data_IF_948848542378
#
_entry.id   IF_948848542378
#
_cell.length_a   1.000
_cell.length_b   1.000
_cell.length_c   1.000
_cell.angle_alpha   90.00
_cell.angle_beta   90.00
_cell.angle_gamma   90.00
#
_symmetry.space_group_name_H-M   'P 1'
#
loop_
_entity.id
_entity.type
_entity.pdbx_description
1 polymer ?
#
# COMPACT_ATOMS: atom_id res chain seq x y z
N UNK A 1 -2.41 -31.95 17.32
CA UNK A 1 -2.71 -31.58 16.21
C UNK A 1 -1.64 -31.21 15.00
N UNK A 2 -2.25 -31.64 13.51
CA UNK A 2 -1.18 -31.81 12.51
C UNK A 2 -0.68 -30.21 12.53
N UNK A 3 0.19 -29.97 11.83
CA UNK A 3 1.04 -28.62 11.51
C UNK A 3 0.16 -27.73 10.52
N UNK A 4 -0.16 -28.49 9.68
CA UNK A 4 -1.06 -28.38 8.64
C UNK A 4 -2.24 -28.08 8.97
N UNK A 5 -3.15 -29.06 9.91
CA UNK A 5 -4.60 -28.48 10.09
C UNK A 5 -4.66 -27.61 11.11
N UNK A 6 -3.91 -26.76 11.99
CA UNK A 6 -3.61 -25.92 12.33
C UNK A 6 -3.52 -24.26 11.85
N UNK A 7 -2.75 -24.94 10.93
CA UNK A 7 -2.59 -23.53 9.72
C UNK A 7 -3.41 -23.45 8.94
N UNK A 8 -4.56 -24.12 8.58
CA UNK A 8 -5.94 -24.40 7.63
C UNK A 8 -6.83 -24.15 8.46
N UNK A 9 -6.84 -24.14 9.77
CA UNK A 9 -8.01 -23.93 10.56
C UNK A 9 -8.09 -22.38 11.11
N UNK A 10 -6.66 -21.59 11.11
CA UNK A 10 -6.42 -20.17 11.40
C UNK A 10 -7.44 -19.34 10.90
N UNK A 11 -6.90 -19.13 9.59
CA UNK A 11 -7.45 -18.22 8.36
C UNK A 11 -8.48 -18.45 8.81
N UNK A 12 -9.38 -19.74 8.65
CA UNK A 12 -10.69 -19.83 8.62
C UNK A 12 -11.84 -19.74 9.11
N UNK A 13 -11.07 -19.88 10.82
CA UNK A 13 -11.46 -19.34 12.36
C UNK A 13 -11.83 -17.67 12.01
N UNK A 14 -10.74 -16.74 11.71
CA UNK A 14 -10.49 -15.98 11.64
C UNK A 14 -11.16 -15.35 10.23
N UNK A 15 -11.16 -15.34 9.14
CA UNK A 15 -12.08 -15.07 7.71
C UNK A 15 -13.55 -15.40 8.33
N UNK A 16 -13.90 -16.34 9.42
CA UNK A 16 -15.42 -16.51 9.90
C UNK A 16 -15.78 -15.52 10.64
N UNK A 17 -15.05 -15.47 11.48
CA UNK A 17 -14.72 -14.30 12.79
C UNK A 17 -15.22 -12.45 12.05
N UNK A 18 -14.61 -12.47 10.99
CA UNK A 18 -14.58 -10.70 10.19
C UNK A 18 -16.03 -10.60 9.55
N UNK A 19 -15.81 -11.92 8.80
CA UNK A 19 -17.24 -12.15 8.22
C UNK A 19 -18.66 -12.08 8.70
N UNK A 20 -18.62 -12.66 10.20
CA UNK A 20 -19.46 -12.92 11.13
C UNK A 20 -19.57 -10.77 12.07
N UNK A 21 -19.03 -10.35 12.26
CA UNK A 21 -18.80 -8.91 13.18
C UNK A 21 -19.23 -7.96 12.09
N UNK A 22 -20.18 -7.17 12.64
CA UNK A 22 -20.74 -5.78 11.74
C UNK A 22 -19.23 -5.02 11.74
N UNK A 23 -19.34 -4.43 10.77
CA UNK A 23 -18.28 -3.37 10.41
C UNK A 23 -17.64 -2.61 11.29
N UNK A 24 -18.53 -1.76 12.24
CA UNK A 24 -18.88 -0.98 13.32
C UNK A 24 -17.62 -1.58 14.72
N UNK A 25 -17.86 -2.89 15.04
CA UNK A 25 -17.41 -3.74 15.66
C UNK A 25 -16.20 -4.04 15.26
N UNK A 26 -15.51 -4.23 14.01
CA UNK A 26 -14.45 -4.28 13.14
C UNK A 26 -13.39 -3.09 13.58
N UNK A 27 -14.12 -1.70 13.48
CA UNK A 27 -13.51 -0.60 12.96
C UNK A 27 -13.15 -0.21 14.72
N UNK A 28 -14.08 -0.55 15.33
CA UNK A 28 -13.63 -0.34 16.96
C UNK A 28 -12.68 -0.93 17.85
N UNK A 29 -12.62 -2.66 17.24
CA UNK A 29 -11.34 -3.33 17.37
C UNK A 29 -10.36 -3.19 16.71
N UNK A 30 -10.18 -2.91 15.76
CA UNK A 30 -9.15 -2.59 14.91
C UNK A 30 -8.30 -1.01 15.77
N UNK A 31 -9.39 -0.25 16.09
CA UNK A 31 -8.70 1.09 16.50
C UNK A 31 -7.69 0.99 18.12
N UNK A 32 -8.64 -0.23 18.95
CA UNK A 32 -7.99 -0.47 20.18
C UNK A 32 -7.00 -1.29 20.19
N UNK A 33 -6.94 -2.07 19.18
CA UNK A 33 -5.28 -3.03 18.38
C UNK A 33 -4.47 -1.39 17.97
N UNK A 34 -4.85 -0.94 17.36
CA UNK A 34 -4.10 0.80 17.21
C UNK A 34 -2.99 1.31 18.19
N UNK A 35 -4.11 1.20 19.29
CA UNK A 35 -3.78 2.16 20.95
C UNK A 35 -2.71 0.72 21.22
N UNK A 36 -3.29 -0.14 21.33
CA UNK A 36 -1.93 -0.91 22.16
C UNK A 36 -0.90 -1.08 21.34
N UNK A 37 -0.75 -1.26 20.02
CA UNK A 37 0.58 -1.27 19.34
C UNK A 37 0.96 0.09 19.33
N UNK A 38 0.43 1.47 19.79
CA UNK A 38 1.37 2.57 19.68
C UNK A 38 2.13 2.21 21.18
N UNK A 39 1.06 2.05 22.36
CA UNK A 39 1.64 1.79 23.39
C UNK A 39 2.63 0.98 23.59
N UNK A 40 2.49 -0.41 23.44
CA UNK A 40 3.38 -1.49 23.54
C UNK A 40 4.55 -0.94 22.49
N UNK A 41 4.79 -0.20 21.69
CA UNK A 41 5.64 0.43 20.95
C UNK A 41 6.65 1.24 21.84
N UNK A 42 5.61 2.26 22.40
CA UNK A 42 6.42 3.47 22.85
C UNK A 42 7.75 2.81 24.38
N UNK A 43 6.69 1.56 25.11
CA UNK A 43 7.24 1.00 26.14
C UNK A 43 8.44 0.26 26.08
N UNK A 44 8.34 -0.25 24.72
CA UNK A 44 9.11 -0.74 23.77
C UNK A 44 10.49 -0.45 23.68
N UNK A 45 10.20 0.75 23.09
CA UNK A 45 11.14 1.80 22.75
C UNK A 45 11.81 2.38 24.15
N UNK A 46 11.24 2.73 25.19
CA UNK A 46 11.57 3.21 26.68
C UNK A 46 12.53 1.98 27.09
N UNK A 47 12.16 1.13 26.98
CA UNK A 47 12.96 -0.11 27.62
C UNK A 47 14.21 -0.14 26.61
N UNK A 48 14.19 -0.29 25.50
CA UNK A 48 15.49 -0.41 24.85
C UNK A 48 16.11 0.48 24.94
N UNK A 49 15.93 2.05 24.97
CA UNK A 49 16.99 3.23 25.31
C UNK A 49 17.59 3.47 26.43
N UNK A 50 16.61 3.02 27.36
CA UNK A 50 16.93 2.71 29.08
C UNK A 50 18.13 1.71 29.07
N UNK A 51 17.82 0.27 29.06
CA UNK A 51 19.18 -0.72 28.47
C UNK A 51 20.37 -0.14 27.36
N UNK A 52 20.16 0.47 26.37
CA UNK A 52 21.42 1.15 25.19
C UNK A 52 21.63 2.18 25.73
N UNK A 53 21.53 2.76 26.60
CA UNK A 53 21.73 4.29 27.21
C UNK A 53 23.29 4.55 27.35
N UNK A 54 24.00 2.98 28.40
CA UNK A 54 25.42 2.88 28.68
C UNK A 54 26.61 2.94 27.45
N UNK A 55 26.08 2.11 26.31
CA UNK A 55 26.69 1.72 25.08
C UNK A 55 26.54 2.38 24.17
N UNK A 56 25.75 3.09 23.48
CA UNK A 56 25.19 3.85 22.53
C UNK A 56 26.26 4.59 21.73
N UNK A 57 27.27 5.34 22.91
CA UNK A 57 27.90 5.96 22.48
C UNK A 57 29.37 5.31 22.32
N UNK A 58 29.50 4.47 22.70
CA UNK A 58 30.76 3.80 22.59
C UNK A 58 30.76 2.62 21.05
N UNK A 59 29.37 2.49 20.94
CA UNK A 59 29.16 1.95 19.40
C UNK A 59 28.96 2.98 18.22
N UNK A 60 28.85 3.83 18.28
CA UNK A 60 29.04 5.16 17.07
C UNK A 60 30.66 5.21 16.88
N UNK A 61 30.92 4.99 17.45
CA UNK A 61 32.89 5.47 17.34
C UNK A 61 33.24 3.81 16.41
N UNK A 62 32.65 2.57 16.34
CA UNK A 62 33.07 1.46 16.13
C UNK A 62 32.71 1.39 14.74
N UNK A 63 31.25 2.37 14.54
CA UNK A 63 30.74 1.76 13.13
C UNK A 63 31.01 1.58 11.82
N UNK A 64 31.18 0.61 11.60
CA UNK A 64 32.00 0.66 9.61
C UNK A 64 31.09 1.18 8.30
N UNK A 65 31.44 3.19 7.89
CA UNK A 65 30.52 3.68 6.99
C UNK A 65 30.66 3.37 5.77
N UNK A 66 31.13 1.85 5.50
CA UNK A 66 31.00 1.32 3.71
C UNK A 66 30.60 1.06 2.95
N UNK A 67 29.91 2.06 1.91
CA UNK A 67 29.27 1.89 0.59
C UNK A 67 28.96 0.44 0.65
N UNK A 68 29.51 -0.86 0.91
CA UNK A 68 29.26 -2.17 0.44
C UNK A 68 28.16 -2.53 1.44
N UNK A 69 28.34 -2.08 2.80
CA UNK A 69 27.25 -2.49 3.78
C UNK A 69 25.67 -1.74 3.88
N UNK A 70 25.74 -0.83 2.80
CA UNK A 70 24.31 0.19 2.64
C UNK A 70 23.64 -0.37 1.88
N UNK A 71 24.31 -1.02 0.92
CA UNK A 71 23.93 -1.99 -0.17
C UNK A 71 22.66 -2.67 -0.04
N UNK A 72 22.35 -3.76 0.99
CA UNK A 72 21.88 -4.18 1.42
C UNK A 72 20.24 -3.77 2.16
N UNK A 73 20.29 -2.59 2.56
CA UNK A 73 19.73 -1.86 3.67
C UNK A 73 18.82 -0.71 2.80
N UNK A 74 19.28 -1.06 1.36
CA UNK A 74 18.41 0.11 0.49
C UNK A 74 16.81 -0.10 0.15
N UNK A 75 16.48 -1.57 -0.78
CA UNK A 75 14.78 -2.39 -0.12
C UNK A 75 14.64 -2.09 0.50
N UNK A 76 14.53 -2.28 2.27
CA UNK A 76 14.27 -1.98 3.20
C UNK A 76 13.78 -0.52 3.56
N UNK A 77 14.77 0.62 3.45
CA UNK A 77 14.41 1.48 3.37
C UNK A 77 13.59 2.48 2.20
N UNK A 78 13.76 1.69 0.88
CA UNK A 78 12.23 2.08 0.51
C UNK A 78 11.42 1.59 0.97
N UNK A 79 10.92 0.33 1.27
CA UNK A 79 10.17 -0.35 1.78
C UNK A 79 9.13 0.65 2.92
N UNK A 80 9.85 1.57 3.84
CA UNK A 80 9.19 2.34 4.70
C UNK A 80 8.38 3.84 3.94
N UNK A 81 9.13 3.75 2.73
CA UNK A 81 8.31 5.04 2.22
C UNK A 81 7.06 4.53 1.58
N UNK A 82 6.60 3.45 1.88
CA UNK A 82 5.19 2.65 1.35
C UNK A 82 4.23 3.64 1.94
N UNK A 83 3.84 4.91 2.29
CA UNK A 83 3.32 6.07 3.18
C UNK A 83 2.08 6.81 1.57
N UNK A 84 3.24 6.86 0.74
CA UNK A 84 2.54 7.48 -0.45
C UNK A 84 1.19 6.77 -1.04
N UNK A 85 0.96 6.00 -0.73
CA UNK A 85 -0.18 5.10 -0.95
C UNK A 85 -1.69 5.85 -0.53
N UNK A 86 -1.31 6.00 1.54
CA UNK A 86 -2.41 7.26 1.96
C UNK A 86 -2.53 8.25 1.40
N UNK A 87 -1.53 8.97 0.82
CA UNK A 87 -1.72 10.59 0.64
C UNK A 87 -3.32 10.94 -0.45
N UNK A 88 -3.42 10.21 -1.28
CA UNK A 88 -4.68 10.88 -1.66
C UNK A 88 -5.45 10.63 -1.01
N UNK A 89 -5.84 10.08 -0.04
CA UNK A 89 -7.18 9.68 1.01
C UNK A 89 -6.69 10.88 1.78
N UNK A 90 -5.27 11.36 2.64
CA UNK A 90 -5.44 12.52 3.21
C UNK A 90 -5.62 13.39 2.75
N UNK A 91 -5.55 14.16 1.23
CA UNK A 91 -5.80 14.66 0.38
C UNK A 91 -7.24 14.86 0.59
N UNK A 92 -8.12 14.22 0.28
CA UNK A 92 -9.42 14.13 0.35
C UNK A 92 -10.04 14.20 1.61
N UNK A 93 -9.58 14.01 2.43
CA UNK A 93 -9.98 14.26 4.14
C UNK A 93 -9.50 15.49 3.97
N UNK A 94 -8.82 16.05 3.93
CA UNK A 94 -8.34 17.48 4.21
C UNK A 94 -9.03 18.02 3.77
N UNK A 95 -9.75 18.23 2.82
CA UNK A 95 -10.98 19.11 2.07
C UNK A 95 -10.40 20.53 1.76
N UNK A 96 -9.85 20.86 2.70
CA UNK A 96 -10.04 22.54 2.65
C UNK A 96 -8.57 23.42 1.93
N UNK A 97 -7.21 22.75 2.13
CA UNK A 97 -5.89 23.25 1.57
C UNK A 97 -4.62 22.31 1.43
N UNK A 98 -4.02 22.95 0.57
CA UNK A 98 -2.73 21.73 -0.03
C UNK A 98 -2.10 22.18 1.47
N UNK A 99 -1.80 22.90 1.94
CA UNK A 99 -1.41 23.12 3.35
C UNK A 99 -1.12 22.69 4.45
N UNK A 100 -2.72 22.07 4.85
CA UNK A 100 -2.83 21.16 5.82
C UNK A 100 -2.66 19.97 5.84
N UNK A 101 -3.23 19.23 4.19
CA UNK A 101 -2.65 17.81 3.67
C UNK A 101 -1.20 17.90 4.08
N UNK A 102 -0.57 18.43 3.70
CA UNK A 102 0.83 18.74 4.10
C UNK A 102 1.81 18.47 5.37
N UNK A 103 0.65 19.47 5.84
CA UNK A 103 1.32 19.09 7.70
C UNK A 103 0.55 17.77 8.07
N UNK A 104 -0.51 17.24 7.71
CA UNK A 104 -1.09 16.30 7.87
C UNK A 104 0.32 15.19 8.15
N UNK A 105 0.33 15.16 6.55
CA UNK A 105 1.60 14.24 6.05
C UNK A 105 2.59 13.82 6.70
N UNK A 106 3.31 15.26 7.16
CA UNK A 106 4.97 15.55 7.38
C UNK A 106 4.72 15.19 8.81
N UNK A 107 3.36 15.49 10.29
CA UNK A 107 3.54 15.34 10.94
C UNK A 107 3.44 13.49 11.61
N UNK A 108 2.58 13.35 10.52
CA UNK A 108 2.02 11.81 10.35
C UNK A 108 3.55 10.84 10.28
N UNK A 109 4.01 11.31 9.00
CA UNK A 109 5.52 10.85 9.10
C UNK A 109 6.42 10.77 9.62
N UNK A 110 6.59 11.87 10.49
CA UNK A 110 7.59 11.93 11.68
C UNK A 110 7.25 10.65 12.78
N UNK A 111 6.28 10.03 12.90
CA UNK A 111 6.14 8.99 14.28
C UNK A 111 6.92 7.98 13.33
N UNK A 112 6.24 7.53 12.55
CA UNK A 112 7.47 6.30 12.05
C UNK A 112 8.84 6.45 12.24
N UNK A 113 9.08 7.69 11.43
CA UNK A 113 10.37 7.95 11.19
C UNK A 113 10.94 7.75 13.06
N UNK A 114 10.59 8.74 14.00
CA UNK A 114 11.13 8.95 14.98
C UNK A 114 11.18 6.88 15.98
N UNK A 115 10.15 6.22 15.20
CA UNK A 115 10.29 5.24 15.73
C UNK A 115 11.07 3.48 15.37
N UNK A 116 11.59 4.65 13.94
CA UNK A 116 12.43 3.35 12.98
C UNK A 116 14.08 4.11 13.65
N UNK A 117 14.08 5.06 13.46
CA UNK A 117 15.43 5.90 14.50
C UNK A 117 15.60 5.63 15.25
N UNK A 118 15.05 5.31 16.91
CA UNK A 118 14.78 4.59 18.23
C UNK A 118 15.34 3.11 17.76
N UNK A 119 14.75 2.19 17.03
CA UNK A 119 15.46 1.58 16.97
C UNK A 119 16.24 0.91 16.69
N UNK A 120 16.92 1.54 15.64
CA UNK A 120 18.47 1.43 14.87
C UNK A 120 18.48 1.64 16.24
N UNK A 121 18.73 2.94 17.21
CA UNK A 121 19.72 3.17 17.78
C UNK A 121 20.11 1.93 18.96
N UNK A 122 18.63 1.35 19.71
CA UNK A 122 18.35 0.41 19.85
C UNK A 122 19.20 -0.88 20.17
N UNK A 123 18.97 -1.25 18.97
CA UNK A 123 19.75 -2.74 18.13
C UNK A 123 21.41 -1.82 18.05
N UNK A 124 21.99 -1.05 17.50
CA UNK A 124 23.10 -0.76 17.66
C UNK A 124 23.64 -0.45 19.11
N UNK A 125 22.91 0.03 20.37
CA UNK A 125 23.47 0.00 22.07
C UNK A 125 23.38 -1.44 22.39
N UNK A 126 22.57 -1.90 22.14
CA UNK A 126 22.76 -3.51 22.42
C UNK A 126 23.86 -4.53 22.01
N UNK A 127 24.15 -4.34 20.65
CA UNK A 127 25.02 -5.21 20.09
C UNK A 127 26.52 -4.73 20.75
N UNK A 128 26.73 -3.55 21.37
CA UNK A 128 27.73 -3.27 21.89
C UNK A 128 29.30 -2.73 21.52
N UNK A 129 30.44 -3.48 22.37
CA UNK A 129 31.67 -3.81 21.59
C UNK A 129 31.88 -5.29 21.31
N UNK A 130 30.62 -6.03 21.31
CA UNK A 130 31.02 -7.62 20.77
C UNK A 130 30.42 -7.65 19.37
N UNK A 131 31.28 -8.18 18.91
CA UNK A 131 31.33 -8.89 17.38
C UNK A 131 30.34 -9.62 17.41
N UNK A 132 30.02 -10.75 18.67
CA UNK A 132 28.88 -12.05 18.44
C UNK A 132 28.24 -11.70 18.65
N UNK A 133 27.50 -10.67 18.99
CA UNK A 133 25.91 -9.96 19.00
C UNK A 133 25.83 -9.17 17.45
N UNK A 134 26.14 -9.25 16.80
CA UNK A 134 26.09 -8.22 15.60
C UNK A 134 25.22 -9.75 14.40
N UNK A 135 25.14 -11.38 14.78
CA UNK A 135 24.48 -12.28 14.47
C UNK A 135 22.90 -12.43 14.56
N UNK A 136 22.94 -11.86 16.45
CA UNK A 136 22.09 -12.51 16.53
C UNK A 136 20.75 -11.58 16.66
N UNK A 137 19.27 -12.09 16.84
CA UNK A 137 18.68 -11.68 16.37
C UNK A 137 18.17 -10.25 17.04
N UNK A 138 17.61 -9.22 17.09
CA UNK A 138 17.76 -7.92 17.90
C UNK A 138 16.68 -8.05 19.34
N UNK A 139 16.06 -8.69 18.73
CA UNK A 139 14.86 -9.51 19.92
C UNK A 139 15.23 -10.34 20.83
N UNK A 140 15.78 -10.80 20.06
CA UNK A 140 16.37 -11.81 21.30
C UNK A 140 17.51 -11.47 21.99
N UNK A 141 18.41 -10.43 21.63
CA UNK A 141 19.63 -9.73 22.32
C UNK A 141 18.61 -8.70 23.29
N UNK A 142 17.28 -7.52 22.73
CA UNK A 142 16.92 -7.25 23.75
C UNK A 142 16.22 -7.94 25.55
N UNK A 143 16.19 -9.25 25.07
CA UNK A 143 15.15 -10.04 25.95
C UNK A 143 16.47 -10.72 26.60
N UNK A 144 17.18 -10.66 26.50
CA UNK A 144 18.40 -11.63 26.90
C UNK A 144 18.80 -10.77 28.34
N UNK A 145 18.67 -9.22 27.85
CA UNK A 145 19.17 -8.41 28.84
C UNK A 145 18.10 -7.53 29.83
N UNK A 146 16.92 -7.00 29.09
CA UNK A 146 16.07 -7.30 29.80
C UNK A 146 14.39 -8.00 29.37
N UNK A 147 14.32 -8.99 30.53
CA UNK A 147 13.18 -10.46 30.07
C UNK A 147 11.42 -9.17 30.32
N UNK A 148 11.30 -8.03 30.87
CA UNK A 148 10.49 -6.68 31.18
C UNK A 148 10.09 -6.17 29.71
N UNK A 149 10.66 -6.52 28.71
CA UNK A 149 10.92 -5.93 27.73
C UNK A 149 9.79 -7.08 26.60
N UNK A 150 9.26 -8.14 26.72
CA UNK A 150 8.96 -9.77 26.28
C UNK A 150 7.17 -9.21 26.17
N UNK A 151 6.43 -8.57 27.60
CA UNK A 151 5.47 -8.33 27.14
C UNK A 151 5.24 -6.74 26.02
N UNK A 152 5.65 -6.47 25.82
CA UNK A 152 5.83 -5.09 24.59
C UNK A 152 6.19 -5.98 23.45
N UNK A 153 7.55 -6.55 23.33
CA UNK A 153 7.13 -7.24 22.52
C UNK A 153 6.19 -8.23 22.29
N UNK A 154 5.70 -8.91 22.64
CA UNK A 154 4.36 -9.59 22.55
C UNK A 154 3.15 -8.80 21.81
N UNK A 155 2.98 -7.91 22.91
CA UNK A 155 1.54 -6.89 22.20
C UNK A 155 1.64 -6.35 21.22
N UNK A 156 3.18 -5.86 21.01
CA UNK A 156 3.25 -4.90 19.76
C UNK A 156 3.09 -5.87 18.54
N UNK A 157 3.67 -6.78 18.80
CA UNK A 157 3.56 -7.81 17.49
C UNK A 157 2.32 -8.21 17.30
N UNK A 158 1.53 -9.20 18.38
CA UNK A 158 0.44 -9.28 18.04
C UNK A 158 -0.75 -8.38 17.35
N UNK A 159 -0.35 -7.29 17.86
CA UNK A 159 -1.44 -5.94 17.65
C UNK A 159 -1.11 -5.71 15.77
N UNK A 160 0.52 -5.65 15.89
CA UNK A 160 1.07 -4.94 14.71
C UNK A 160 -0.23 -6.00 13.39
N UNK A 161 0.54 -7.33 13.77
CA UNK A 161 -0.21 -8.79 12.67
C UNK A 161 -1.68 -8.44 12.99
N UNK A 162 -2.44 -8.10 14.44
CA UNK A 162 -4.26 -8.32 13.54
C UNK A 162 -4.45 -7.09 12.63
N UNK A 163 -4.05 -6.14 13.42
CA UNK A 163 -4.69 -4.75 12.76
C UNK A 163 -4.30 -4.72 11.20
N UNK A 164 -2.92 -5.78 10.76
CA UNK A 164 -2.63 -5.37 9.33
C UNK A 164 -3.66 -6.83 8.48
N UNK A 165 -4.14 -7.81 9.49
CA UNK A 165 -4.74 -9.13 9.16
C UNK A 165 -6.53 -8.28 9.56
N UNK A 166 -6.48 -7.43 9.67
CA UNK A 166 -7.96 -7.06 9.54
C UNK A 166 -7.92 -5.80 7.89
N UNK A 167 -7.24 -5.01 8.19
CA UNK A 167 -7.01 -4.47 7.31
C UNK A 167 -6.69 -5.10 5.47
N UNK A 168 -5.97 -6.05 5.51
CA UNK A 168 -5.96 -7.24 4.50
C UNK A 168 -7.18 -7.92 4.02
N UNK A 169 -8.39 -8.34 5.17
CA UNK A 169 -9.14 -9.31 5.15
C UNK A 169 -10.17 -8.60 4.66
N UNK A 170 -10.40 -6.85 4.51
CA UNK A 170 -11.68 -5.92 4.45
C UNK A 170 -10.95 -5.50 2.79
N UNK A 171 -9.70 -5.06 2.81
CA UNK A 171 -9.72 -4.29 1.52
C UNK A 171 -9.33 -5.15 0.29
N UNK A 172 -8.78 -6.11 0.40
CA UNK A 172 -8.39 -6.58 -0.92
C UNK A 172 -9.64 -7.58 -1.46
N UNK A 173 -10.46 -8.87 -0.89
CA UNK A 173 -11.18 -8.88 -1.17
C UNK A 173 -12.03 -7.75 -2.59
N UNK A 174 -12.25 -7.00 -1.99
CA UNK A 174 -13.07 -5.85 -2.83
C UNK A 174 -12.33 -5.42 -3.80
N UNK A 175 -11.20 -5.22 -3.57
CA UNK A 175 -10.20 -4.92 -4.67
C UNK A 175 -9.96 -5.41 -5.81
N UNK A 176 -10.05 -6.85 -5.46
CA UNK A 176 -9.66 -8.27 -6.14
C UNK A 176 -11.14 -8.39 -7.30
N UNK A 177 -12.14 -7.75 -6.29
CA UNK A 177 -13.37 -8.42 -7.31
C UNK A 177 -13.83 -6.97 -8.22
N UNK A 178 -13.58 -5.98 -7.78
CA UNK A 178 -13.32 -4.73 -8.54
C UNK A 178 -12.56 -4.77 -9.89
N UNK A 179 -11.62 -4.96 -9.27
CA UNK A 179 -10.97 -5.23 -10.62
C UNK A 179 -10.74 -6.30 -11.47
N UNK A 180 -11.61 -7.99 -11.25
CA UNK A 180 -12.26 -8.71 -11.88
C UNK A 180 -13.43 -8.19 -12.80
N UNK A 181 -14.40 -7.14 -12.22
CA UNK A 181 -15.47 -7.09 -12.76
C UNK A 181 -15.13 -5.49 -13.69
N UNK A 182 -14.31 -4.84 -13.65
CA UNK A 182 -13.60 -4.12 -14.73
C UNK A 182 -12.86 -5.07 -16.41
N UNK A 183 -11.77 -6.07 -15.52
CA UNK A 183 -11.62 -6.73 -16.61
C UNK A 183 -12.63 -7.92 -17.70
N UNK A 184 -13.67 -8.21 -16.82
CA UNK A 184 -14.72 -8.95 -17.69
C UNK A 184 -15.56 -7.88 -18.38
N UNK A 185 -15.95 -6.82 -17.68
CA UNK A 185 -16.44 -5.51 -19.00
C UNK A 185 -15.66 -5.21 -19.85
N UNK A 186 -14.49 -5.40 -19.83
CA UNK A 186 -13.65 -4.75 -20.74
C UNK A 186 -13.56 -6.10 -21.69
N UNK A 187 -13.02 -7.49 -21.69
CA UNK A 187 -13.67 -8.35 -22.29
C UNK A 187 -14.73 -8.68 -23.46
N UNK A 188 -16.35 -8.20 -22.26
CA UNK A 188 -17.40 -8.46 -23.31
C UNK A 188 -17.65 -6.94 -24.27
N UNK A 189 -16.66 -6.36 -23.77
CA UNK A 189 -16.54 -4.50 -24.85
C UNK A 189 -15.87 -4.81 -25.86
N UNK A 190 -15.09 -5.54 -26.13
CA UNK A 190 -13.74 -5.80 -26.99
C UNK A 190 -14.75 -7.07 -27.81
N UNK A 191 -15.45 -7.85 -27.61
CA UNK A 191 -16.48 -8.83 -28.30
C UNK A 191 -17.75 -8.34 -28.77
N UNK A 192 -17.71 -7.52 -28.66
CA UNK A 192 -18.95 -6.81 -28.91
C UNK A 192 -18.79 -5.69 -30.27
N UNK A 193 -17.01 -5.24 -29.98
CA UNK A 193 -16.62 -4.52 -30.98
C UNK A 193 -16.33 -5.31 -32.99
N UNK A 194 -15.97 -6.66 -32.19
CA UNK A 194 -15.86 -8.05 -33.07
C UNK A 194 -17.06 -8.75 -33.88
N UNK A 195 -18.37 -8.34 -33.23
CA UNK A 195 -19.28 -9.27 -33.64
C UNK A 195 -20.27 -7.94 -34.77
N UNK A 196 -19.62 -7.03 -34.97
CA UNK A 196 -20.60 -5.20 -35.49
C UNK A 196 -19.64 -4.53 -36.52
N UNK A 197 -18.50 -5.46 -37.33
CA UNK A 197 -17.98 -4.92 -38.18
C UNK A 197 -18.57 -4.79 -39.54
N UNK A 198 -19.88 -3.97 -39.98
CA UNK A 198 -20.30 -3.35 -40.96
C UNK A 198 -20.41 -2.12 -40.91
N UNK A 199 -19.29 -1.31 -41.11
CA UNK A 199 -19.50 0.36 -41.61
C UNK A 199 -18.22 0.30 -42.40
N UNK A 200 -18.85 0.88 -43.96
CA UNK A 200 -18.19 1.46 -44.95
C UNK A 200 -17.40 2.71 -44.59
N UNK A 201 -16.41 2.16 -44.85
CA UNK A 201 -15.34 3.32 -44.96
C UNK A 201 -15.43 4.43 -45.85
N UNK A 202 -15.21 5.47 -45.84
CA UNK A 202 -14.91 6.64 -46.43
C UNK A 202 -13.79 7.57 -45.34
N UNK A 203 -12.97 8.06 -46.19
CA UNK A 203 -11.69 8.67 -45.35
C UNK A 203 -12.04 9.71 -45.25
N UNK A 204 -11.13 10.27 -43.97
CA UNK A 204 -10.33 10.78 -43.65
C UNK A 204 -9.36 10.85 -42.80
N UNK A 205 -7.99 11.22 -42.39
CA UNK A 205 -7.39 11.02 -41.15
C UNK A 205 -7.14 11.87 -40.29
N UNK A 206 -7.96 11.13 -38.62
CA UNK A 206 -7.06 12.16 -37.96
C UNK A 206 -7.48 11.07 -36.59
N UNK A 207 -6.48 10.30 -36.38
CA UNK A 207 -6.55 9.95 -34.85
C UNK A 207 -7.14 10.35 -33.59
N UNK A 208 -8.03 10.17 -33.20
CA UNK A 208 -8.86 10.73 -31.53
C UNK A 208 -9.13 9.46 -31.36
N UNK A 209 -8.95 8.61 -30.50
CA UNK A 209 -10.09 7.53 -29.61
C UNK A 209 -10.63 8.12 -28.70
N UNK A 210 -11.94 8.06 -28.65
CA UNK A 210 -13.23 8.42 -28.30
C UNK A 210 -14.36 7.53 -28.59
N UNK A 211 -14.04 6.36 -28.42
CA UNK A 211 -15.56 5.80 -28.68
C UNK A 211 -16.86 6.50 -27.94
N UNK A 212 -17.61 6.68 -28.42
CA UNK A 212 -19.15 7.00 -28.42
C UNK A 212 -20.18 6.09 -28.73
N UNK A 213 -20.60 5.22 -27.99
CA UNK A 213 -21.67 4.63 -28.12
C UNK A 213 -23.45 5.37 -28.58
N UNK A 214 -23.66 5.18 -30.02
CA UNK A 214 -25.18 5.36 -29.77
C UNK A 214 -25.85 4.44 -29.64
N UNK A 215 -26.88 4.22 -28.80
CA UNK A 215 -27.88 3.84 -28.95
C UNK A 215 -29.33 3.85 -29.81
N UNK A 216 -28.94 3.43 -30.87
CA UNK A 216 -30.10 4.25 -31.66
C UNK A 216 -31.45 3.12 -31.66
N UNK A 217 -32.39 3.27 -30.62
CA UNK A 217 -33.35 2.13 -30.81
C UNK A 217 -34.57 3.28 -31.87
N UNK A 218 -34.86 2.30 -32.87
CA UNK A 218 -36.05 2.14 -33.79
C UNK A 218 -37.39 2.97 -33.16
N UNK A 219 -37.39 4.34 -32.96
CA UNK A 219 -38.45 4.24 -32.99
C UNK A 219 -38.81 5.65 -33.35
N UNK A 220 -39.96 5.96 -34.20
CA UNK A 220 -40.54 7.24 -34.93
C UNK A 220 -40.26 8.37 -34.44
N UNK A 221 -39.85 9.49 -34.50
CA UNK A 221 -40.12 10.74 -34.42
C UNK A 221 -39.42 11.84 -33.62
N UNK A 222 -38.47 12.07 -33.33
CA UNK A 222 -37.88 13.39 -33.46
C UNK A 222 -36.59 13.89 -33.31
N UNK A 223 -36.31 14.68 -34.38
CA UNK A 223 -34.48 15.15 -35.28
C UNK A 223 -33.92 15.34 -33.63
N UNK A 224 -32.89 14.78 -33.68
CA UNK A 224 -31.57 14.57 -32.70
C UNK A 224 -31.12 16.10 -32.67
N UNK A 225 -30.93 16.36 -31.68
CA UNK A 225 -30.21 17.46 -30.66
C UNK A 225 -28.85 17.60 -30.33
N UNK A 226 -27.92 17.67 -31.86
CA UNK A 226 -26.45 17.52 -30.95
C UNK A 226 -26.32 18.37 -29.68
N UNK A 227 -26.20 18.60 -28.75
CA UNK A 227 -26.02 19.76 -28.07
C UNK A 227 -23.81 19.80 -27.17
N UNK A 228 -23.07 20.36 -28.18
CA UNK A 228 -22.05 21.09 -28.03
C UNK A 228 -22.28 22.12 -26.77
N UNK A 229 -21.75 21.62 -25.61
CA UNK A 229 -21.54 22.46 -24.29
C UNK A 229 -20.51 22.43 -23.94
N UNK A 230 -19.36 23.39 -24.75
CA UNK A 230 -18.03 24.15 -23.87
C UNK A 230 -18.27 24.24 -22.43
N UNK A 231 -16.81 23.92 -21.88
CA UNK A 231 -16.48 24.86 -20.85
C UNK A 231 -17.17 24.97 -19.75
N UNK A 232 -16.95 24.44 -18.55
CA UNK A 232 -17.37 24.54 -17.32
C UNK A 232 -16.83 23.84 -16.49
N UNK A 233 -15.96 24.00 -15.29
CA UNK A 233 -15.00 23.31 -14.03
C UNK A 233 -16.14 23.00 -13.44
N UNK A 234 -16.94 22.45 -13.36
CA UNK A 234 -17.26 22.29 -11.86
C UNK A 234 -17.32 20.46 -11.05
N UNK A 235 -17.40 20.69 -10.16
CA UNK A 235 -16.55 19.79 -9.60
C UNK A 235 -17.52 18.13 -9.74
N UNK A 236 -16.26 16.73 -9.90
CA UNK A 236 -16.55 15.72 -10.58
C UNK A 236 -17.93 15.28 -9.43
N UNK A 237 -19.05 15.61 -9.79
CA UNK A 237 -20.28 15.03 -9.12
C UNK A 237 -20.03 13.28 -9.64
N UNK A 238 -20.26 12.67 -8.15
CA UNK A 238 -20.41 11.53 -8.00
C UNK A 238 -21.19 10.42 -8.63
N UNK A 239 -20.82 10.78 -10.46
CA UNK A 239 -22.00 9.21 -11.00
C UNK A 239 -21.31 8.53 -10.47
N UNK A 240 -22.57 8.03 -9.57
CA UNK A 240 -23.37 7.03 -9.31
C UNK A 240 -23.11 5.98 -10.35
N UNK A 241 -21.83 4.93 -10.44
CA UNK A 241 -22.27 3.40 -10.70
C UNK A 241 -23.15 2.96 -10.39
N UNK A 242 -23.78 2.42 -11.37
CA UNK A 242 -25.26 1.94 -11.28
C UNK A 242 -25.40 1.23 -9.99
N UNK A 243 -26.34 1.53 -9.04
CA UNK A 243 -26.30 0.97 -7.78
C UNK A 243 -27.60 -0.19 -7.80
N UNK A 244 -27.55 -0.91 -9.45
CA UNK A 244 -27.98 -2.32 -9.59
C UNK A 244 -27.78 -3.35 -9.74
N UNK A 245 -26.29 -3.33 -9.46
CA UNK A 245 -25.82 -4.86 -9.69
C UNK A 245 -24.43 -4.59 -8.61
N UNK A 246 -24.22 -4.16 -7.32
CA UNK A 246 -23.77 -3.71 -5.95
C UNK A 246 -24.21 -4.25 -5.01
N UNK A 247 -25.39 -5.54 -5.38
CA UNK A 247 -25.43 -6.67 -4.53
C UNK A 247 -25.17 -7.79 -4.48
N UNK A 248 -23.32 -7.54 -4.60
CA UNK A 248 -23.06 -9.50 -4.40
C UNK A 248 -23.43 -9.89 -3.32
N UNK A 249 -23.76 -11.30 -3.66
CA UNK A 249 -24.99 -11.91 -2.56
C UNK A 249 -23.54 -11.86 -1.22
N UNK A 250 -24.40 -11.66 -0.36
CA UNK A 250 -23.41 -11.79 1.58
C UNK A 250 -22.34 -13.18 1.19
N UNK A 251 -23.09 -14.23 0.92
CA UNK A 251 -22.12 -15.45 0.65
C UNK A 251 -21.20 -15.49 -0.47
N UNK A 252 -21.22 -14.77 -1.59
CA UNK A 252 -20.51 -14.56 -2.67
C UNK A 252 -19.01 -13.83 -2.15
N UNK A 253 -19.31 -12.36 -1.03
CA UNK A 253 -17.96 -11.74 -0.24
C UNK A 253 -17.62 -12.99 0.53
N UNK A 254 -18.22 -13.27 0.82
CA UNK A 254 -18.10 -14.15 2.17
C UNK A 254 -16.72 -15.51 1.72
N UNK A 255 -17.21 -15.75 0.38
CA UNK A 255 -16.59 -16.85 0.21
C UNK A 255 -15.05 -16.32 -1.05
N UNK A 256 -15.37 -15.32 -1.07
CA UNK A 256 -14.13 -14.78 -1.58
C UNK A 256 -13.31 -14.26 -0.68
N UNK A 257 -13.71 -13.64 0.48
CA UNK A 257 -12.68 -13.38 1.64
C UNK A 257 -12.12 -14.61 2.07
N UNK A 258 -12.54 -15.88 2.52
CA UNK A 258 -11.99 -16.78 2.73
C UNK A 258 -11.25 -17.33 1.95
N UNK A 259 -11.40 -17.51 0.41
CA UNK A 259 -10.36 -17.83 -0.62
C UNK A 259 -9.43 -17.05 -0.47
N UNK A 260 -9.55 -15.44 -0.52
CA UNK A 260 -8.19 -15.07 -0.05
C UNK A 260 -7.51 -14.84 0.75
N UNK A 261 -8.07 -14.99 1.71
CA UNK A 261 -7.38 -15.50 2.98
C UNK A 261 -6.36 -16.68 2.90
N UNK A 262 -6.94 -17.45 2.40
CA UNK A 262 -6.70 -18.83 2.69
C UNK A 262 -5.81 -19.75 2.15
N UNK A 263 -5.41 -18.92 0.71
CA UNK A 263 -4.28 -19.07 -0.02
C UNK A 263 -2.92 -18.66 0.56
N UNK A 264 -2.90 -17.19 0.77
CA UNK A 264 -1.38 -17.03 1.51
C UNK A 264 -1.00 -17.81 2.71
N UNK A 265 -2.48 -17.83 3.45
CA UNK A 265 -1.40 -18.97 4.75
C UNK A 265 -1.54 -20.08 4.63
N UNK A 266 -1.82 -21.16 3.59
CA UNK A 266 -1.66 -21.91 3.32
C UNK A 266 0.18 -22.16 2.54
N UNK A 267 -0.04 -21.40 1.48
CA UNK A 267 1.41 -21.27 0.70
C UNK A 267 2.46 -20.67 2.38
N UNK A 268 2.30 -20.03 3.04
CA UNK A 268 3.36 -19.41 4.00
C UNK A 268 3.35 -20.52 4.99
N UNK A 269 2.41 -21.37 5.46
CA UNK A 269 2.59 -22.38 5.61
C UNK A 269 3.95 -23.68 5.94
N UNK A 270 3.71 -23.84 3.59
CA UNK A 270 4.46 -24.91 3.11
C UNK A 270 5.54 -24.18 2.98
N UNK A 271 5.88 -23.19 2.82
CA UNK A 271 7.13 -22.88 2.21
C UNK A 271 7.83 -20.92 3.17
N UNK A 272 7.58 -21.61 4.77
CA UNK A 272 8.42 -20.25 5.29
C UNK A 272 9.86 -19.68 5.42
N UNK A 273 10.28 -19.90 4.83
CA UNK A 273 11.66 -19.96 4.00
C UNK A 273 11.10 -19.25 3.04
N UNK A 274 10.69 -19.06 2.46
CA UNK A 274 10.37 -17.76 1.16
C UNK A 274 9.43 -16.19 1.37
N UNK A 275 9.26 -16.55 3.19
CA UNK A 275 8.84 -14.74 3.20
C UNK A 275 9.83 -13.70 2.97
N UNK A 276 11.22 -14.03 3.39
CA UNK A 276 11.83 -12.87 3.14
C UNK A 276 12.36 -12.76 1.85
N UNK A 277 11.96 -13.77 0.61
CA UNK A 277 12.32 -13.50 -0.66
C UNK A 277 10.89 -12.73 -0.99
N UNK A 278 10.33 -13.03 -0.68
CA UNK A 278 8.74 -12.53 -1.44
C UNK A 278 8.77 -10.81 -0.80
N UNK A 279 9.14 -10.71 0.47
CA UNK A 279 9.47 -9.17 0.81
C UNK A 279 10.06 -8.81 0.16
N UNK A 280 11.65 -9.04 -0.65
CA UNK A 280 12.13 -8.49 -0.93
C UNK A 280 12.03 -8.26 -2.58
N UNK A 281 11.18 -9.12 -3.05
CA UNK A 281 10.60 -8.97 -5.01
C UNK A 281 9.67 -8.26 -4.08
N UNK A 282 8.39 -7.88 -3.77
CA UNK A 282 7.63 -7.35 -3.33
C UNK A 282 7.77 -5.92 -2.99
N UNK A 283 9.18 -5.70 -2.16
CA UNK A 283 9.84 -4.29 -1.83
C UNK A 283 10.29 -3.49 -2.77
N UNK A 284 10.85 -3.86 -3.61
CA UNK A 284 11.97 -3.77 -4.98
C UNK A 284 10.91 -3.71 -5.83
N UNK A 285 10.06 -4.53 -6.49
CA UNK A 285 9.05 -4.03 -7.87
C UNK A 285 7.69 -3.27 -7.56
N UNK A 286 7.58 -3.73 -6.16
CA UNK A 286 5.82 -3.47 -6.47
C UNK A 286 6.40 -1.92 -5.95
N UNK A 287 7.01 -1.67 -5.08
CA UNK A 287 7.44 -0.47 -4.73
C UNK A 287 8.23 0.72 -5.26
N UNK A 288 9.39 0.71 -5.86
CA UNK A 288 9.51 1.08 -6.66
C UNK A 288 8.71 1.43 -8.30
N UNK A 289 8.18 0.69 -8.49
CA UNK A 289 7.40 0.23 -9.84
C UNK A 289 6.74 1.40 -9.67
N UNK A 290 5.39 1.32 -8.61
CA UNK A 290 4.31 1.61 -8.13
C UNK A 290 4.70 3.60 -7.47
N UNK A 291 5.48 3.33 -6.95
CA UNK A 291 5.58 4.43 -6.01
C UNK A 291 6.88 5.54 -6.05
N UNK A 292 8.31 4.34 -7.02
CA UNK A 292 9.01 5.69 -7.83
C UNK A 292 8.44 5.70 -8.78
N UNK A 293 8.05 5.08 -9.73
CA UNK A 293 8.59 5.48 -11.35
C UNK A 293 7.13 5.75 -12.05
N UNK A 294 5.91 5.54 -11.31
CA UNK A 294 4.41 5.93 -11.55
C UNK A 294 3.93 7.50 -10.87
N UNK A 295 4.69 8.16 -9.52
CA UNK A 295 4.12 9.01 -9.43
C UNK A 295 4.93 10.34 -10.15
N UNK A 296 6.73 10.21 -10.56
CA UNK A 296 7.22 11.08 -11.40
C UNK A 296 6.47 11.01 -13.23
N UNK A 297 6.32 9.88 -13.29
CA UNK A 297 5.69 9.69 -14.90
C UNK A 297 4.17 10.67 -14.78
N UNK A 298 3.29 10.50 -13.86
CA UNK A 298 2.32 10.75 -13.77
C UNK A 298 2.16 12.37 -13.84
N UNK A 299 3.29 12.91 -12.94
CA UNK A 299 4.02 14.40 -12.96
C UNK A 299 3.90 15.20 -14.17
N UNK A 300 4.53 14.12 -15.04
CA UNK A 300 5.12 14.69 -16.48
C UNK A 300 4.42 14.56 -17.14
N UNK A 301 3.28 13.91 -17.25
CA UNK A 301 2.03 13.45 -18.69
C UNK A 301 1.44 14.69 -18.26
N UNK A 302 1.16 15.06 -16.40
CA UNK A 302 -0.25 16.00 -16.06
C UNK A 302 0.56 17.45 -16.46
N UNK A 303 1.71 17.47 -16.13
CA UNK A 303 2.38 18.80 -17.09
C UNK A 303 2.46 18.98 -18.28
N UNK A 304 2.77 18.27 -19.10
CA UNK A 304 2.30 17.83 -20.90
C UNK A 304 0.99 18.37 -20.89
N UNK A 305 -0.10 17.61 -20.30
CA UNK A 305 -1.38 17.61 -20.71
C UNK A 305 -1.97 18.83 -20.62
N UNK A 306 -1.67 19.89 -19.35
CA UNK A 306 -2.45 20.80 -19.41
C UNK A 306 -1.89 22.25 -19.60
N UNK A 307 -0.24 21.94 -20.11
CA UNK A 307 0.41 23.37 -19.64
C UNK A 307 0.32 24.09 -18.73
N UNK A 308 0.17 23.61 -17.53
CA UNK A 308 -0.09 24.07 -16.02
C UNK A 308 1.45 24.46 -15.26
N UNK A 309 1.87 25.69 -16.22
CA UNK A 309 3.21 26.06 -15.52
C UNK A 309 3.19 26.74 -14.14
N UNK A 310 3.20 26.00 -13.69
CA UNK A 310 3.02 26.41 -12.14
C UNK A 310 3.40 25.84 -11.44
N UNK A 311 5.19 25.94 -11.21
CA UNK A 311 5.93 26.13 -9.88
C UNK A 311 5.32 25.29 -8.42
N UNK A 312 5.15 24.16 -8.84
CA UNK A 312 4.65 23.47 -7.30
C UNK A 312 5.67 22.44 -7.18
N UNK A 313 6.44 22.21 -7.98
CA UNK A 313 7.36 20.95 -7.80
C UNK A 313 8.50 21.83 -7.45
N UNK A 314 9.38 22.29 -6.52
CA UNK A 314 10.67 22.47 -6.17
C UNK A 314 11.76 21.61 -7.19
N UNK A 315 12.41 22.38 -8.19
CA UNK A 315 13.26 21.78 -8.97
C UNK A 315 12.67 21.54 -10.56
N UNK A 316 11.52 21.36 -10.71
CA UNK A 316 10.85 21.27 -12.34
C UNK A 316 11.38 19.63 -12.77
N UNK A 317 11.02 19.89 -14.33
CA UNK A 317 11.90 18.21 -14.81
C UNK A 317 12.78 17.58 -14.38
N UNK A 318 13.93 18.65 -14.07
CA UNK A 318 15.63 17.84 -13.97
C UNK A 318 15.19 17.13 -12.38
N UNK A 319 14.14 17.63 -11.47
CA UNK A 319 13.96 16.63 -9.97
C UNK A 319 13.30 15.11 -10.47
N UNK A 320 12.32 15.60 -11.48
CA UNK A 320 11.24 14.53 -11.91
C UNK A 320 11.97 13.73 -12.74
N UNK A 321 13.04 13.58 -13.63
CA UNK A 321 13.84 13.06 -14.36
C UNK A 321 15.06 11.93 -13.22
N UNK A 322 15.53 13.06 -12.67
CA UNK A 322 16.52 12.66 -11.16
C UNK A 322 15.94 11.35 -11.00
N UNK A 323 14.28 11.42 -9.86
CA UNK A 323 13.67 10.67 -8.93
C UNK A 323 13.13 9.36 -9.95
N UNK A 324 12.97 9.26 -11.11
CA UNK A 324 12.53 8.48 -12.26
C UNK A 324 13.76 7.43 -12.35
N UNK A 325 15.12 8.23 -12.90
CA UNK A 325 16.31 7.39 -12.85
C UNK A 325 16.41 6.55 -11.63
N UNK A 326 16.59 7.17 -10.41
CA UNK A 326 16.89 6.55 -9.02
C UNK A 326 15.96 5.52 -9.05
N UNK A 327 14.62 5.53 -9.42
CA UNK A 327 13.43 4.63 -8.88
C UNK A 327 14.30 3.25 -10.10
N UNK A 328 14.29 3.47 -11.25
CA UNK A 328 14.76 2.94 -12.38
C UNK A 328 15.91 1.78 -12.33
N UNK A 329 17.17 2.52 -11.62
CA UNK A 329 18.06 2.18 -11.25
C UNK A 329 18.09 0.79 -9.84
N UNK A 330 17.13 1.36 -8.92
CA UNK A 330 17.14 0.28 -7.90
C UNK A 330 15.78 -0.30 -8.62
N UNK A 331 15.45 -0.35 -9.07
CA UNK A 331 14.86 -1.93 -10.04
C UNK A 331 14.93 -2.50 -10.81
N UNK A 332 16.40 -2.07 -11.17
CA UNK A 332 17.25 -2.53 -12.72
C UNK A 332 17.98 -3.71 -11.68
N UNK A 333 18.99 -3.03 -10.83
CA UNK A 333 20.07 -3.28 -9.79
C UNK A 333 20.04 -5.01 -8.81
N UNK A 334 18.32 -5.35 -8.96
CA UNK A 334 18.23 -5.98 -7.98
C UNK A 334 17.06 -7.03 -8.58
#
# INVERSE_FOLDING_TARGET
MNLVLANAFFPLAIGIAITFFPFKVIDTTNRFLCLLMLLSITALVCIGLFVARTNVLGSFTQSSWSISSILPAIPVTVLTLGFHVITPFICKIAGNSVSEARKAILIGGAVPLIMVLSWNLIVLGLSGTNRVASFIDPISLLLSVNPSALPAVQGFAFSALATSLIGYAISFPKQLLDTLYLLLMKMNSEEQFSSGSQILVNGDGTGRVGLVIFFGGYDGGNAGRALFGGSNYSAALEDKLPSSMAESDPFHRTLVTMLVLSIPILIGSFFPSTFSKALDFAGVYANCFLFGMLPPLMAYVQQSRKKLRSSILLGGDITLLLLFGIASILGIWH
#
